data_IF_731411222363
#
_entry.id   IF_731411222363
#
_cell.length_a   1.000
_cell.length_b   1.000
_cell.length_c   1.000
_cell.angle_alpha   90.00
_cell.angle_beta   90.00
_cell.angle_gamma   90.00
#
_symmetry.space_group_name_H-M   'P 1'
#
loop_
_entity.id
_entity.type
_entity.pdbx_description
1 polymer ?
#
# COMPACT_ATOMS: atom_id res chain seq x y z
N UNK A 1 -38.23 -14.19 -22.01
CA UNK A 1 -36.88 -13.90 -22.43
C UNK A 1 -36.05 -14.01 -21.38
N UNK A 2 -34.72 -14.35 -21.09
CA UNK A 2 -34.05 -14.54 -19.81
C UNK A 2 -32.80 -13.35 -19.73
N UNK A 3 -34.02 -12.13 -18.65
CA UNK A 3 -32.73 -11.26 -17.96
C UNK A 3 -31.84 -12.08 -17.95
N UNK A 4 -30.64 -11.93 -18.24
CA UNK A 4 -29.45 -12.43 -17.41
C UNK A 4 -28.56 -11.51 -16.58
N UNK A 5 -28.89 -12.03 -15.47
CA UNK A 5 -28.13 -11.85 -14.11
C UNK A 5 -26.86 -11.49 -14.39
N UNK A 6 -26.16 -10.31 -14.72
CA UNK A 6 -24.87 -9.92 -14.44
C UNK A 6 -25.03 -9.08 -12.99
N UNK A 7 -25.00 -9.74 -11.66
CA UNK A 7 -24.71 -8.80 -10.55
C UNK A 7 -23.31 -8.88 -10.54
N UNK A 8 -23.18 -7.50 -10.88
CA UNK A 8 -21.48 -6.63 -11.08
C UNK A 8 -21.47 -6.25 -9.42
N UNK A 9 -20.38 -7.01 -9.04
CA UNK A 9 -20.33 -6.46 -7.54
C UNK A 9 -19.75 -5.02 -7.34
N UNK A 10 -20.70 -4.37 -7.20
CA UNK A 10 -20.07 -3.03 -7.20
C UNK A 10 -19.40 -3.13 -5.66
N UNK A 11 -17.89 -2.98 -6.43
CA UNK A 11 -17.08 -3.01 -5.06
C UNK A 11 -16.62 -1.56 -4.80
N UNK A 12 -16.26 -1.12 -3.60
CA UNK A 12 -15.80 0.19 -2.51
C UNK A 12 -14.96 0.44 -3.40
N UNK A 13 -14.81 1.79 -3.71
CA UNK A 13 -14.04 2.54 -3.70
C UNK A 13 -13.44 2.47 -2.54
N UNK A 14 -13.09 2.46 -1.73
CA UNK A 14 -12.05 2.14 -0.23
C UNK A 14 -12.96 1.57 1.02
N UNK A 15 -12.05 0.81 1.64
CA UNK A 15 -12.21 0.09 2.89
C UNK A 15 -10.90 0.50 3.98
N UNK A 16 -12.31 0.38 5.74
CA UNK A 16 -11.55 0.56 6.87
C UNK A 16 -11.50 -0.53 7.36
N UNK A 17 -10.89 -0.50 8.34
CA UNK A 17 -10.91 -1.33 9.68
C UNK A 17 -9.85 -2.72 8.59
N UNK A 18 -8.76 -2.53 7.92
CA UNK A 18 -8.55 -3.20 6.69
C UNK A 18 -7.25 -4.08 7.87
N UNK A 19 -7.33 -5.18 7.06
CA UNK A 19 -5.67 -5.99 7.39
C UNK A 19 -5.52 -7.16 6.23
N UNK A 20 -4.30 -7.56 6.08
CA UNK A 20 -3.58 -8.29 5.49
C UNK A 20 -3.19 -9.34 5.70
N UNK A 21 -3.24 -10.93 5.48
CA UNK A 21 -2.61 -11.89 5.41
C UNK A 21 -2.36 -12.96 5.03
N UNK A 22 -1.45 -13.74 5.09
CA UNK A 22 -1.26 -14.53 3.92
C UNK A 22 -1.63 -16.08 3.76
N UNK A 23 -1.22 -16.97 3.03
CA UNK A 23 -1.77 -18.15 3.46
C UNK A 23 -1.80 -18.84 4.57
N UNK A 24 -1.09 -18.73 5.77
CA UNK A 24 -1.13 -19.48 6.72
C UNK A 24 -1.84 -18.70 7.76
N UNK A 25 -2.95 -17.60 7.59
CA UNK A 25 -3.52 -16.86 8.08
C UNK A 25 -2.99 -15.72 9.04
N UNK A 26 -1.78 -15.81 8.89
CA UNK A 26 -0.77 -14.73 9.76
C UNK A 26 -1.01 -13.23 9.23
N UNK A 27 -1.02 -12.47 9.84
CA UNK A 27 -1.09 -10.90 9.64
C UNK A 27 0.43 -10.19 9.01
N UNK A 28 0.17 -10.17 7.79
CA UNK A 28 1.69 -9.19 7.14
C UNK A 28 1.04 -7.95 6.48
N UNK A 29 2.18 -7.08 6.33
CA UNK A 29 2.81 -5.85 6.17
C UNK A 29 2.20 -5.87 4.17
N UNK A 30 1.00 -4.73 3.92
CA UNK A 30 0.84 -5.23 2.12
C UNK A 30 1.85 -5.11 1.74
N UNK A 31 2.90 -4.53 2.11
CA UNK A 31 4.48 -4.20 1.61
C UNK A 31 5.42 -5.13 0.64
N UNK A 32 4.50 -6.27 1.37
CA UNK A 32 4.84 -7.85 0.55
C UNK A 32 4.53 -8.30 -0.62
N UNK A 33 3.72 -7.15 -1.27
CA UNK A 33 3.14 -7.26 -2.31
C UNK A 33 4.20 -6.37 -3.39
N UNK A 34 4.26 -6.78 -4.72
CA UNK A 34 4.89 -5.52 -5.80
C UNK A 34 4.17 -4.53 -5.55
N UNK A 35 5.19 -3.51 -5.44
CA UNK A 35 4.59 -1.45 -5.99
C UNK A 35 4.76 -1.71 -7.61
N UNK A 36 3.27 -1.48 -7.54
CA UNK A 36 3.18 -0.88 -9.53
C UNK A 36 3.62 0.47 -9.14
N UNK A 37 3.84 1.26 -10.76
CA UNK A 37 4.25 3.12 -10.51
C UNK A 37 3.78 2.89 -11.59
N UNK A 38 3.20 2.42 -12.78
CA UNK A 38 2.20 2.36 -14.01
C UNK A 38 1.18 1.24 -14.24
N UNK A 39 0.21 1.88 -14.08
CA UNK A 39 -1.30 0.59 -14.52
C UNK A 39 -0.60 -0.52 -15.68
N UNK A 40 0.36 -0.31 -16.55
CA UNK A 40 1.39 -0.67 -17.99
C UNK A 40 2.14 -1.84 -17.09
N UNK A 41 2.54 -1.98 -15.95
CA UNK A 41 3.51 -2.76 -15.04
C UNK A 41 3.18 -3.89 -15.14
N UNK A 42 3.72 -5.59 -16.07
CA UNK A 42 3.48 -6.47 -15.60
C UNK A 42 3.93 -6.90 -13.68
N UNK A 43 3.02 -6.93 -13.33
CA UNK A 43 3.03 -7.90 -12.06
C UNK A 43 3.03 -9.17 -12.20
N UNK A 44 3.91 -10.18 -12.23
CA UNK A 44 3.96 -11.12 -11.92
C UNK A 44 3.27 -11.59 -10.43
N UNK A 45 1.98 -12.70 -10.82
CA UNK A 45 2.07 -13.10 -9.68
C UNK A 45 3.14 -13.84 -8.79
N UNK A 46 3.54 -12.95 -7.96
CA UNK A 46 4.57 -13.45 -7.04
C UNK A 46 3.78 -14.52 -6.21
N UNK A 47 4.41 -15.80 -6.22
CA UNK A 47 3.48 -16.99 -5.63
C UNK A 47 2.76 -16.89 -4.25
N UNK A 48 3.21 -15.63 -3.58
CA UNK A 48 2.46 -15.12 -2.26
C UNK A 48 1.07 -14.58 -2.96
N UNK A 49 -0.10 -15.55 -1.58
CA UNK A 49 -1.55 -15.22 -1.98
C UNK A 49 -1.71 -14.33 -0.60
N UNK A 50 -1.51 -13.27 -0.90
CA UNK A 50 -2.18 -11.97 0.72
C UNK A 50 -3.51 -11.81 -0.29
N UNK A 51 -4.21 -12.12 1.10
CA UNK A 51 -5.96 -11.46 1.22
C UNK A 51 -6.01 -10.17 1.95
N UNK A 52 -6.80 -9.60 1.35
CA UNK A 52 -7.01 -8.35 2.03
C UNK A 52 -8.01 -7.82 3.23
N UNK A 53 -8.54 -7.87 3.85
CA UNK A 53 -9.77 -8.17 4.76
C UNK A 53 -9.91 -6.70 4.74
N UNK A 54 -11.35 -6.20 5.44
CA UNK A 54 -11.53 -4.39 5.83
C UNK A 54 -13.37 -4.76 5.53
N UNK A 55 -14.07 -3.72 5.39
CA UNK A 55 -15.40 -3.00 5.80
C UNK A 55 -15.68 -1.85 4.87
N UNK A 56 -16.64 -1.80 3.89
CA UNK A 56 -17.30 -0.74 2.94
C UNK A 56 -17.73 0.06 4.07
N UNK A 57 -17.94 1.16 2.85
CA UNK A 57 -19.08 1.66 3.66
C UNK A 57 -20.37 1.73 3.90
N UNK A 58 -21.00 0.61 3.63
CA UNK A 58 -21.95 -0.14 3.67
C UNK A 58 -22.18 -1.32 5.04
N UNK A 59 -20.63 -1.48 5.51
CA UNK A 59 -20.67 -2.53 6.73
C UNK A 59 -20.21 -3.39 5.90
N UNK A 60 -20.30 -3.68 4.66
CA UNK A 60 -19.88 -5.13 4.18
C UNK A 60 -18.83 -5.63 4.22
N UNK A 61 -18.36 -6.95 4.75
CA UNK A 61 -16.91 -7.20 4.87
C UNK A 61 -16.17 -7.39 3.53
N UNK A 62 -15.34 -6.90 3.73
CA UNK A 62 -14.39 -7.29 2.08
C UNK A 62 -13.10 -8.49 2.32
N UNK A 63 -13.27 -9.33 1.71
CA UNK A 63 -12.29 -10.51 1.34
C UNK A 63 -11.98 -10.61 0.11
N UNK A 64 -10.68 -10.32 -0.53
CA UNK A 64 -10.56 -10.55 -1.94
C UNK A 64 -8.72 -10.73 -1.62
N UNK A 65 -8.34 -11.56 -2.68
CA UNK A 65 -6.96 -11.49 -2.82
C UNK A 65 -6.35 -10.14 -3.03
N UNK A 66 -5.36 -9.44 -3.08
CA UNK A 66 -4.58 -8.83 -3.00
C UNK A 66 -3.48 -9.29 -4.12
N UNK A 67 -2.91 -8.45 -5.48
CA UNK A 67 -1.84 -8.96 -6.20
C UNK A 67 -0.47 -8.02 -6.28
N UNK A 68 -1.22 -6.43 -5.58
CA UNK A 68 0.00 -5.11 -6.37
C UNK A 68 -0.74 -4.53 -5.33
N UNK A 69 0.37 -2.90 -4.92
CA UNK A 69 0.06 -1.95 -4.05
C UNK A 69 0.91 -0.66 -4.82
N UNK A 70 0.25 0.41 -4.62
CA UNK A 70 0.72 1.93 -5.05
C UNK A 70 0.24 3.18 -4.32
N UNK A 71 0.80 3.98 -4.05
CA UNK A 71 0.58 5.08 -3.45
C UNK A 71 0.31 6.85 -4.16
N UNK A 72 -0.19 7.41 -3.78
CA UNK A 72 -0.14 8.70 -4.40
C UNK A 72 -0.13 9.89 -3.50
N UNK A 73 0.98 10.61 -3.52
CA UNK A 73 1.63 11.62 -2.94
C UNK A 73 1.00 13.58 -3.73
N UNK A 74 0.18 13.18 -4.35
CA UNK A 74 -0.10 14.59 -4.90
C UNK A 74 -0.87 15.47 -4.12
N UNK A 75 -1.98 14.76 -3.14
CA UNK A 75 -2.84 15.28 -2.89
C UNK A 75 -2.68 16.09 -1.19
N UNK A 76 -4.13 16.25 -0.73
CA UNK A 76 -3.25 16.95 0.91
C UNK A 76 -3.01 15.87 1.98
N UNK A 77 -3.06 14.41 1.96
CA UNK A 77 -2.85 13.30 2.76
C UNK A 77 -2.67 12.17 1.79
N UNK A 78 -1.42 11.19 1.96
CA UNK A 78 -1.25 10.46 0.93
C UNK A 78 -2.02 9.37 0.87
N UNK A 79 -2.35 8.72 -0.21
CA UNK A 79 -3.71 7.93 -0.53
C UNK A 79 -2.90 6.59 -0.90
N UNK A 80 -3.24 5.21 -0.58
CA UNK A 80 -2.98 4.40 -0.60
C UNK A 80 -3.65 3.36 -1.02
N UNK A 81 -3.24 2.74 -2.32
CA UNK A 81 -4.10 1.83 -3.29
C UNK A 81 -3.61 0.33 -3.14
N UNK A 82 -4.57 -0.64 -3.44
CA UNK A 82 -4.37 -1.96 -3.31
C UNK A 82 -5.04 -2.57 -4.44
N UNK A 83 -4.40 -3.25 -5.79
CA UNK A 83 -4.45 -3.98 -6.28
C UNK A 83 -5.57 -5.27 -5.74
N UNK A 84 -6.64 -5.39 -6.11
CA UNK A 84 -6.99 -6.79 -5.98
C UNK A 84 -7.01 -7.46 -7.50
N UNK A 85 -7.21 -8.95 -7.27
CA UNK A 85 -7.10 -9.86 -8.44
C UNK A 85 -7.69 -9.61 -9.69
N UNK A 86 -9.12 -9.22 -9.10
CA UNK A 86 -10.34 -8.71 -10.05
C UNK A 86 -9.76 -7.26 -10.83
N UNK A 87 -8.76 -6.81 -10.81
CA UNK A 87 -8.16 -5.73 -11.50
C UNK A 87 -8.76 -4.36 -11.20
N UNK A 88 -8.92 -4.07 -9.60
CA UNK A 88 -10.05 -3.13 -9.48
C UNK A 88 -8.86 -2.56 -8.00
N UNK A 89 -8.66 -1.23 -8.12
CA UNK A 89 -7.63 -0.65 -7.18
C UNK A 89 -8.79 0.06 -6.05
N UNK A 90 -7.99 -0.48 -4.90
CA UNK A 90 -8.99 -0.09 -3.75
C UNK A 90 -8.35 0.79 -2.72
N UNK A 91 -9.04 1.68 -2.34
CA UNK A 91 -8.39 2.69 -1.55
C UNK A 91 -8.03 2.22 0.46
N UNK A 92 -7.09 2.19 0.61
CA UNK A 92 -6.79 1.90 2.07
C UNK A 92 -7.32 3.01 3.23
N UNK A 93 -8.20 3.47 3.68
CA UNK A 93 -8.36 4.40 4.99
C UNK A 93 -7.43 4.04 5.98
N UNK A 94 -8.63 3.37 7.09
CA UNK A 94 -8.05 3.13 8.38
C UNK A 94 -7.46 1.71 8.86
N UNK A 95 -6.10 1.20 9.05
CA UNK A 95 -6.28 -0.26 9.45
C UNK A 95 -6.91 -0.18 10.44
N UNK A 96 -7.45 -1.83 10.71
CA UNK A 96 -7.66 -2.22 12.16
C UNK A 96 -6.59 -2.45 13.61
N UNK A 97 -7.40 -2.17 14.13
CA UNK A 97 -6.73 -1.67 15.14
C UNK A 97 -5.44 -2.71 15.94
N UNK A 98 -5.45 -4.41 15.56
CA UNK A 98 -4.59 -4.98 15.39
C UNK A 98 -3.63 -5.46 14.45
N UNK A 99 -3.90 -4.59 13.92
CA UNK A 99 -2.84 -4.84 12.38
C UNK A 99 -1.86 -3.21 12.84
N UNK A 100 -2.14 -2.44 13.32
CA UNK A 100 -1.60 -1.17 13.28
C UNK A 100 -0.07 -1.26 13.65
N UNK A 101 0.45 -2.15 14.33
CA UNK A 101 1.76 -2.40 15.09
C UNK A 101 2.52 -3.05 13.70
N UNK A 102 1.72 -3.59 12.68
CA UNK A 102 2.45 -4.61 11.67
C UNK A 102 2.63 -3.42 10.63
N UNK A 103 2.27 -2.12 10.66
CA UNK A 103 1.93 -1.25 9.25
C UNK A 103 2.37 0.07 9.42
N UNK A 104 2.38 0.47 10.76
CA UNK A 104 2.64 1.76 11.50
C UNK A 104 3.77 1.94 10.66
N UNK A 105 4.95 1.70 10.68
CA UNK A 105 6.40 2.03 10.05
C UNK A 105 5.95 2.31 8.75
N UNK A 106 5.12 1.42 7.99
CA UNK A 106 4.90 1.96 6.61
C UNK A 106 4.28 3.66 6.25
N UNK A 107 3.28 3.36 7.10
CA UNK A 107 2.24 4.51 6.90
C UNK A 107 3.04 5.80 7.46
N UNK A 108 4.24 5.84 8.48
CA UNK A 108 4.47 6.83 8.99
C UNK A 108 5.59 6.92 7.93
N UNK A 109 6.29 6.14 7.08
CA UNK A 109 7.53 6.33 5.96
C UNK A 109 6.80 7.06 4.79
N UNK A 110 5.68 6.43 3.94
CA UNK A 110 4.61 7.27 3.41
C UNK A 110 4.35 8.98 3.71
N UNK A 111 3.81 8.61 5.09
CA UNK A 111 3.60 10.59 5.18
C UNK A 111 4.99 11.02 5.46
N UNK A 112 5.70 11.17 5.49
CA UNK A 112 7.21 11.41 5.59
C UNK A 112 7.74 11.67 4.11
N UNK A 113 7.16 10.83 3.25
CA UNK A 113 7.35 10.85 1.77
C UNK A 113 6.37 12.06 1.56
N UNK A 114 5.56 12.04 1.84
CA UNK A 114 4.52 12.90 1.28
C UNK A 114 4.96 14.76 1.80
N UNK A 115 5.48 14.69 2.92
CA UNK A 115 5.62 15.49 3.59
C UNK A 115 6.77 16.58 2.69
N UNK A 116 7.95 15.69 2.83
CA UNK A 116 9.02 16.19 1.49
C UNK A 116 8.18 16.36 0.42
N UNK A 117 7.54 15.73 -0.11
CA UNK A 117 7.06 15.84 -1.80
C UNK A 117 6.45 17.10 -1.46
N UNK A 118 5.89 17.74 -0.70
CA UNK A 118 5.38 19.22 -0.77
C UNK A 118 6.15 20.08 -0.28
N UNK A 119 6.78 20.06 0.33
CA UNK A 119 7.83 20.61 1.12
C UNK A 119 9.52 20.77 0.28
N UNK A 120 10.24 20.02 -0.47
CA UNK A 120 11.27 20.00 -0.84
C UNK A 120 11.63 20.78 -2.71
N UNK A 121 12.78 20.75 -2.17
CA UNK A 121 13.17 21.00 -4.02
C UNK A 121 12.95 20.21 -5.52
N UNK A 122 12.40 20.71 -6.33
CA UNK A 122 11.89 19.21 -7.56
C UNK A 122 13.33 18.46 -7.49
N UNK A 123 14.21 18.66 -7.76
CA UNK A 123 15.64 18.20 -7.93
C UNK A 123 16.25 17.54 -6.63
N UNK A 124 15.83 18.00 -5.50
CA UNK A 124 16.15 16.57 -4.27
C UNK A 124 15.31 16.03 -4.31
N UNK A 125 14.02 16.04 -4.65
CA UNK A 125 13.06 14.72 -4.48
C UNK A 125 12.84 13.67 -5.79
N UNK A 126 12.90 14.68 -6.47
CA UNK A 126 13.10 13.44 -7.51
C UNK A 126 14.23 12.60 -8.11
N UNK A 127 15.44 13.20 -7.40
CA UNK A 127 16.62 12.18 -7.34
C UNK A 127 16.23 11.06 -5.66
N UNK A 128 15.32 11.82 -5.18
CA UNK A 128 15.26 10.39 -3.60
C UNK A 128 14.42 9.46 -3.99
N UNK A 129 13.09 10.29 -5.07
CA UNK A 129 12.07 8.80 -5.49
C UNK A 129 13.08 7.93 -6.31
N UNK A 130 13.84 8.39 -7.17
CA UNK A 130 14.70 7.07 -7.88
C UNK A 130 15.40 6.63 -7.11
N UNK A 131 15.90 6.93 -5.81
CA UNK A 131 16.79 6.04 -5.25
C UNK A 131 16.09 4.98 -4.08
N UNK A 132 14.98 5.85 -3.88
CA UNK A 132 13.74 4.83 -3.74
C UNK A 132 13.02 4.18 -4.59
N UNK A 133 13.06 3.72 -5.64
CA UNK A 133 12.10 3.16 -6.43
C UNK A 133 13.39 1.96 -6.60
N UNK A 134 14.52 2.30 -6.69
CA UNK A 134 15.77 1.48 -7.14
C UNK A 134 15.62 -0.12 -5.56
N UNK A 135 15.37 0.67 -4.62
CA UNK A 135 15.66 0.35 -2.82
C UNK A 135 13.81 -0.63 -3.14
N UNK A 136 12.74 -0.11 -3.39
CA UNK A 136 11.44 -1.02 -3.28
C UNK A 136 11.49 -1.96 -4.71
N UNK A 137 12.30 -2.00 -5.18
CA UNK A 137 12.29 -2.95 -6.52
C UNK A 137 12.83 -4.26 -6.40
N UNK A 138 13.95 -3.87 -4.87
CA UNK A 138 14.72 -5.30 -4.62
C UNK A 138 14.52 -5.47 -3.19
N UNK A 139 12.84 -6.27 -3.28
CA UNK A 139 12.22 -6.62 -2.19
C UNK A 139 13.03 -7.31 -1.24
N UNK A 140 14.32 -7.47 -1.20
CA UNK A 140 14.82 -8.48 0.02
C UNK A 140 15.47 -7.14 0.63
N UNK A 141 15.45 -6.38 0.32
CA UNK A 141 16.65 -4.85 1.24
C UNK A 141 15.31 -4.09 2.50
N UNK A 142 14.29 -4.37 1.79
CA UNK A 142 12.96 -3.43 2.52
C UNK A 142 12.85 -2.94 3.83
N UNK A 143 13.58 -4.23 4.76
CA UNK A 143 13.54 -4.24 6.43
C UNK A 143 15.04 -2.98 6.48
N UNK A 144 15.63 -3.33 5.62
CA UNK A 144 17.45 -2.22 6.61
C UNK A 144 17.16 -1.30 5.73
N UNK A 145 16.33 -0.66 4.66
CA UNK A 145 16.13 0.83 4.53
C UNK A 145 14.99 1.19 5.11
N UNK A 146 14.24 0.37 5.87
CA UNK A 146 13.03 0.83 6.71
C UNK A 146 13.80 1.32 7.91
N UNK A 147 15.23 0.28 8.56
CA UNK A 147 15.61 1.14 9.54
C UNK A 147 16.85 1.83 9.01
N UNK A 148 17.45 2.03 8.31
CA UNK A 148 18.09 3.34 7.45
C UNK A 148 17.55 4.74 7.53
N UNK A 149 16.18 4.39 6.85
CA UNK A 149 15.55 5.96 7.06
C UNK A 149 14.73 6.47 8.51
N UNK A 150 14.61 5.28 9.08
CA UNK A 150 14.08 5.09 10.43
C UNK A 150 15.36 6.07 11.03
N UNK A 151 16.60 5.51 11.01
CA UNK A 151 17.79 5.58 11.48
C UNK A 151 18.10 7.12 11.09
N UNK A 152 17.79 8.18 9.79
CA UNK A 152 17.89 9.28 9.52
C UNK A 152 17.12 10.07 9.91
N UNK A 153 16.05 9.49 10.09
CA UNK A 153 14.72 10.51 10.54
C UNK A 153 15.13 10.61 12.06
N UNK A 154 15.56 9.53 12.69
CA UNK A 154 15.83 9.72 15.07
C UNK A 154 17.09 11.03 14.74
N UNK A 155 18.36 10.75 13.69
CA UNK A 155 19.55 11.16 13.52
C UNK A 155 19.37 12.94 13.50
N UNK A 156 18.33 13.26 12.16
CA UNK A 156 18.73 14.78 11.63
C UNK A 156 17.58 15.28 12.40
N UNK A 157 16.18 14.87 13.00
CA UNK A 157 15.80 15.60 14.32
C UNK A 157 16.26 16.53 15.28
N UNK A 158 17.70 15.97 15.42
CA UNK A 158 18.10 16.92 16.74
C UNK A 158 19.15 17.94 15.51
N UNK A 159 18.41 19.12 15.76
CA UNK A 159 19.32 19.84 16.19
C UNK A 159 18.72 21.48 15.58
#
# INVERSE_FOLDING_TARGET
MALSDEEGEILPDFITNYSFLDSDDKSVPFSVLPVLWSDHDDYDSSGLQVFMLGTCDGGQKVYKRAVAWKFDLSDEIPTIYVLSKDRNWIILQKPKKSYEPIISSLLVTIHWLHFNNKNGDDYTWNRFVDSFRLVITNSDRMCFFLLYLLYLVIFHIRW
#
